data_IF_820593356834
#
_entry.id   IF_820593356834
#
_cell.length_a   1.000
_cell.length_b   1.000
_cell.length_c   1.000
_cell.angle_alpha   90.00
_cell.angle_beta   90.00
_cell.angle_gamma   90.00
#
_symmetry.space_group_name_H-M   'P 1'
#
loop_
_entity.id
_entity.type
_entity.pdbx_description
1 polymer ?
#
# COMPACT_ATOMS: atom_id res chain seq x y z
N UNK A 1 -12.07 13.40 23.92
CA UNK A 1 -13.61 13.23 24.54
C UNK A 1 -12.95 14.86 25.29
N UNK A 2 -14.50 15.59 25.02
CA UNK A 2 -14.46 16.92 25.89
C UNK A 2 -15.46 16.91 27.64
N UNK A 3 -14.73 16.90 28.34
CA UNK A 3 -15.23 16.79 29.51
C UNK A 3 -16.71 17.80 30.18
N UNK A 4 -16.87 17.64 31.40
CA UNK A 4 -18.27 18.39 31.51
C UNK A 4 -17.80 19.75 32.18
N UNK A 5 -16.39 19.56 32.62
CA UNK A 5 -15.47 20.55 32.99
C UNK A 5 -15.31 21.81 31.78
N UNK A 6 -15.32 21.22 30.56
CA UNK A 6 -14.86 22.23 29.68
C UNK A 6 -13.09 21.91 29.26
N UNK A 7 -12.72 20.89 29.82
CA UNK A 7 -11.51 20.33 29.38
C UNK A 7 -11.50 19.36 28.08
N UNK A 8 -10.53 19.26 27.40
CA UNK A 8 -10.10 18.12 26.17
C UNK A 8 -9.39 17.40 27.01
N UNK A 9 -9.77 15.85 26.92
CA UNK A 9 -8.87 14.56 27.30
C UNK A 9 -8.26 14.02 25.76
N UNK A 10 -6.85 13.83 25.41
CA UNK A 10 -6.56 13.18 24.24
C UNK A 10 -5.55 11.79 24.81
N UNK A 11 -6.19 10.87 23.92
CA UNK A 11 -5.32 10.13 24.36
C UNK A 11 -4.77 9.46 23.42
N UNK A 12 -3.20 8.86 23.19
CA UNK A 12 -3.06 8.72 21.65
C UNK A 12 -2.20 7.22 22.47
N UNK A 13 -1.74 6.04 21.92
CA UNK A 13 -1.31 5.08 22.07
C UNK A 13 -1.61 4.02 21.13
N UNK A 14 -1.45 2.71 21.37
CA UNK A 14 -2.03 1.09 20.45
C UNK A 14 -3.47 1.14 21.32
N UNK A 15 -4.24 0.64 19.64
CA UNK A 15 -5.51 0.31 19.79
C UNK A 15 -5.63 -0.91 20.96
N UNK A 16 -6.41 -0.64 21.71
CA UNK A 16 -6.26 -1.52 22.90
C UNK A 16 -7.44 -3.17 22.38
N UNK A 17 -7.78 -2.84 21.46
CA UNK A 17 -8.50 -4.30 20.59
C UNK A 17 -7.62 -4.97 20.32
N UNK A 18 -8.07 -6.29 20.90
CA UNK A 18 -7.43 -7.36 20.49
C UNK A 18 -5.78 -7.45 21.12
N UNK A 19 -5.42 -6.44 21.49
CA UNK A 19 -3.84 -6.21 21.97
C UNK A 19 -3.31 -6.69 23.33
N UNK A 20 -2.54 -7.68 23.11
CA UNK A 20 -2.32 -7.68 24.79
C UNK A 20 -0.55 -7.84 24.63
N UNK A 21 0.32 -7.90 25.88
CA UNK A 21 1.62 -8.09 25.84
C UNK A 21 2.14 -8.19 27.04
N UNK A 22 2.98 -9.07 27.00
CA UNK A 22 3.41 -10.02 28.44
C UNK A 22 4.92 -9.30 28.98
N UNK A 23 5.17 -8.23 29.55
CA UNK A 23 6.22 -7.26 30.06
C UNK A 23 6.69 -8.07 30.89
N UNK A 24 8.06 -9.41 30.81
CA UNK A 24 8.25 -9.79 31.55
C UNK A 24 9.89 -9.21 32.49
N UNK A 25 10.08 -9.48 33.46
CA UNK A 25 10.41 -8.83 34.38
C UNK A 25 12.28 -8.60 33.92
N UNK A 26 12.65 -7.21 33.53
CA UNK A 26 13.83 -6.82 33.29
C UNK A 26 13.36 -6.28 31.72
N UNK A 27 12.78 -6.95 31.14
CA UNK A 27 12.43 -6.29 29.58
C UNK A 27 11.68 -5.32 29.84
N UNK A 28 11.89 -4.84 27.95
CA UNK A 28 11.77 -3.15 27.80
C UNK A 28 10.52 -3.75 26.58
N UNK A 29 9.39 -2.52 26.86
CA UNK A 29 8.41 -2.83 25.66
C UNK A 29 8.05 -1.27 24.82
N UNK A 30 8.90 -1.11 24.15
CA UNK A 30 8.89 0.42 23.35
C UNK A 30 7.15 0.37 22.10
N UNK A 31 6.34 1.77 22.88
CA UNK A 31 5.80 1.93 22.27
C UNK A 31 5.56 2.88 21.08
N UNK A 32 4.91 2.75 20.39
CA UNK A 32 5.43 3.29 18.75
C UNK A 32 5.26 5.10 19.38
N UNK A 33 6.12 6.23 18.53
CA UNK A 33 5.96 7.35 18.68
C UNK A 33 4.51 8.01 18.47
N UNK A 34 3.90 8.75 19.35
CA UNK A 34 3.35 9.64 19.25
C UNK A 34 3.63 10.95 18.71
N UNK A 35 3.13 11.41 17.41
CA UNK A 35 3.38 12.92 17.09
C UNK A 35 2.15 13.89 17.39
N UNK A 36 2.54 14.75 17.75
CA UNK A 36 1.60 16.28 18.06
C UNK A 36 1.75 17.42 17.12
N UNK A 37 0.45 18.06 16.76
CA UNK A 37 0.74 19.66 15.78
C UNK A 37 0.31 20.26 16.53
N UNK A 38 0.65 21.90 17.06
CA UNK A 38 -0.21 22.84 17.13
C UNK A 38 0.03 23.54 16.06
N UNK A 39 -1.49 24.55 16.00
CA UNK A 39 -1.07 25.58 15.08
C UNK A 39 -2.33 26.98 15.64
N UNK A 40 -1.73 27.72 15.34
CA UNK A 40 -2.99 29.23 15.88
C UNK A 40 -3.76 29.40 14.55
N UNK A 41 -3.18 29.26 13.08
CA UNK A 41 -3.63 29.35 12.09
C UNK A 41 -5.08 28.50 11.26
N UNK A 42 -5.50 27.68 12.55
CA UNK A 42 -6.32 26.70 12.46
C UNK A 42 -5.99 25.27 11.86
N UNK A 43 -6.92 24.81 11.26
CA UNK A 43 -6.61 22.86 10.66
C UNK A 43 -5.51 23.27 9.19
N UNK A 44 -5.87 24.33 8.50
CA UNK A 44 -5.05 24.39 7.52
C UNK A 44 -3.69 24.46 8.01
N UNK A 45 -3.22 25.09 9.20
CA UNK A 45 -2.14 25.34 9.43
C UNK A 45 -1.65 23.97 10.00
N UNK A 46 -1.93 23.26 10.67
CA UNK A 46 -1.58 21.91 11.36
C UNK A 46 -1.51 20.85 10.09
N UNK A 47 -2.52 20.94 9.45
CA UNK A 47 -2.45 19.95 7.72
C UNK A 47 -0.94 20.43 7.47
N UNK A 48 -0.47 21.41 7.30
CA UNK A 48 0.77 22.18 6.60
C UNK A 48 1.79 21.33 7.44
N UNK A 49 1.80 21.77 8.64
CA UNK A 49 2.79 21.39 9.75
C UNK A 49 2.94 19.85 9.74
N UNK A 50 1.75 18.63 9.70
CA UNK A 50 2.00 17.29 9.62
C UNK A 50 2.63 17.22 8.13
N UNK A 51 2.30 17.71 7.27
CA UNK A 51 3.14 17.33 5.88
C UNK A 51 4.23 17.48 5.60
N UNK A 52 4.74 19.13 6.08
CA UNK A 52 7.00 19.12 6.51
C UNK A 52 7.04 18.10 7.25
N UNK A 53 6.51 17.40 8.92
CA UNK A 53 6.98 16.69 8.94
C UNK A 53 6.69 15.15 8.31
N UNK A 54 5.74 14.87 7.72
CA UNK A 54 5.69 13.61 6.92
C UNK A 54 7.10 13.32 5.59
N UNK A 55 7.44 14.62 5.18
CA UNK A 55 8.44 15.29 4.11
C UNK A 55 9.69 14.27 4.39
N UNK A 56 9.78 15.13 5.79
CA UNK A 56 11.65 15.38 6.26
C UNK A 56 11.65 14.20 7.25
N UNK A 57 10.51 13.57 7.66
CA UNK A 57 10.87 12.70 8.96
C UNK A 57 10.51 11.33 7.73
N UNK A 58 9.56 11.33 7.17
CA UNK A 58 9.05 9.48 6.95
C UNK A 58 9.50 9.31 5.44
N UNK A 59 9.50 10.47 4.93
CA UNK A 59 9.70 10.10 3.64
C UNK A 59 10.90 9.81 3.54
N UNK A 60 11.59 8.86 2.09
CA UNK A 60 12.74 8.12 2.42
C UNK A 60 13.07 8.18 0.91
N UNK A 61 14.31 8.38 0.25
CA UNK A 61 14.92 7.90 -0.87
C UNK A 61 14.22 9.17 -1.64
N UNK A 62 14.32 8.66 -3.18
CA UNK A 62 14.31 9.88 -4.17
C UNK A 62 13.25 10.88 -3.95
N UNK A 63 11.86 10.20 -3.53
CA UNK A 63 10.44 10.62 -3.13
C UNK A 63 9.96 11.87 -1.93
N UNK A 64 11.30 11.89 -1.64
CA UNK A 64 11.35 12.69 -0.44
C UNK A 64 11.54 14.23 -0.68
N UNK A 65 12.18 14.38 -2.25
CA UNK A 65 12.59 15.70 -2.84
C UNK A 65 11.64 15.94 -4.30
N UNK A 66 11.42 15.04 -4.86
CA UNK A 66 10.81 14.50 -5.73
C UNK A 66 8.99 14.73 -6.10
N UNK A 67 8.63 14.84 -7.13
CA UNK A 67 6.85 15.25 -7.86
C UNK A 67 6.83 13.43 -7.30
N UNK A 68 5.55 13.04 -7.39
CA UNK A 68 4.51 12.25 -7.53
C UNK A 68 4.33 11.86 -9.47
N UNK A 69 4.89 10.81 -9.65
CA UNK A 69 4.63 10.76 -11.39
C UNK A 69 3.36 10.76 -11.91
N UNK A 70 2.57 11.21 -12.44
CA UNK A 70 1.38 10.66 -13.29
C UNK A 70 0.97 9.41 -13.10
N UNK A 71 0.07 8.72 -12.34
CA UNK A 71 0.00 7.30 -12.71
C UNK A 71 -1.17 6.88 -12.85
N UNK A 72 -1.23 5.67 -13.60
CA UNK A 72 -2.35 4.77 -14.01
C UNK A 72 -2.55 3.57 -13.73
N UNK A 73 -3.50 3.40 -13.10
CA UNK A 73 -3.88 1.67 -12.55
C UNK A 73 -4.49 0.83 -13.33
N UNK A 74 -4.88 -0.45 -13.42
CA UNK A 74 -4.66 -1.23 -13.74
C UNK A 74 -6.35 -1.23 -13.50
N UNK A 75 -7.11 -1.41 -12.60
CA UNK A 75 -8.09 -1.51 -11.58
C UNK A 75 -9.51 -1.62 -12.20
N UNK A 76 -9.80 -0.37 -12.50
CA UNK A 76 -11.32 0.44 -13.25
C UNK A 76 -11.02 -0.30 -14.81
N UNK A 77 -10.38 -0.49 -15.11
CA UNK A 77 -10.17 -0.99 -16.99
C UNK A 77 -9.78 -2.06 -16.43
N UNK A 78 -9.59 -3.19 -15.81
CA UNK A 78 -9.81 -4.62 -15.80
C UNK A 78 -10.62 -5.26 -14.44
N UNK A 79 -10.53 -5.27 -13.55
CA UNK A 79 -10.33 -5.76 -12.65
C UNK A 79 -9.13 -6.78 -12.18
N UNK A 80 -9.66 -8.02 -12.09
CA UNK A 80 -9.15 -9.56 -12.22
C UNK A 80 -8.45 -9.77 -13.57
N UNK A 81 -9.42 -9.49 -14.28
CA UNK A 81 -9.25 -10.30 -15.74
C UNK A 81 -8.67 -9.55 -16.73
N UNK A 82 -7.22 -9.99 -16.73
CA UNK A 82 -6.51 -9.70 -16.81
C UNK A 82 -5.11 -10.25 -17.59
N UNK A 83 -4.42 -9.98 -18.82
CA UNK A 83 -3.39 -10.85 -19.08
C UNK A 83 -2.20 -9.78 -19.55
N UNK A 84 -1.11 -10.13 -19.37
CA UNK A 84 -0.10 -8.75 -20.20
C UNK A 84 0.15 -8.18 -21.05
N UNK A 85 -0.87 -9.14 -22.30
CA UNK A 85 -1.19 -8.11 -23.41
C UNK A 85 -1.71 -6.64 -23.28
N UNK A 86 -3.16 -7.30 -22.43
CA UNK A 86 -4.24 -6.57 -22.08
C UNK A 86 -3.27 -5.29 -21.09
N UNK A 87 -2.73 -5.16 -20.22
CA UNK A 87 -2.30 -4.59 -19.25
C UNK A 87 -1.12 -3.59 -19.72
N UNK A 88 -0.12 -4.39 -21.22
CA UNK A 88 -0.02 -3.82 -22.61
C UNK A 88 -0.54 -2.51 -23.23
N UNK A 89 -1.28 -3.04 -23.40
CA UNK A 89 -2.64 -2.19 -24.53
C UNK A 89 -2.88 -0.85 -23.78
N UNK A 90 -3.42 -0.91 -22.28
CA UNK A 90 -3.80 -0.11 -21.49
C UNK A 90 -2.43 0.80 -21.38
N UNK A 91 -1.42 0.38 -20.81
CA UNK A 91 -0.07 1.18 -20.41
C UNK A 91 0.62 2.11 -21.78
N UNK A 92 0.57 1.65 -22.86
CA UNK A 92 0.59 2.11 -24.13
C UNK A 92 0.04 3.41 -24.25
N UNK A 93 -1.35 2.76 -23.95
CA UNK A 93 -2.60 4.28 -24.28
C UNK A 93 -2.08 5.44 -23.53
N UNK A 94 -1.78 4.82 -21.83
CA UNK A 94 -1.16 5.56 -20.93
C UNK A 94 -0.29 6.62 -21.12
N UNK A 95 0.78 5.86 -21.42
CA UNK A 95 2.14 6.90 -21.99
C UNK A 95 1.98 8.00 -23.13
N UNK A 96 1.15 7.55 -24.01
CA UNK A 96 0.73 8.39 -25.22
C UNK A 96 0.00 9.54 -24.73
N UNK A 97 -0.36 9.51 -23.91
CA UNK A 97 -1.39 10.76 -22.74
C UNK A 97 -0.88 11.15 -21.61
N UNK A 98 0.38 10.47 -21.79
CA UNK A 98 1.55 11.47 -20.49
C UNK A 98 1.67 11.30 -19.28
N UNK A 99 1.18 9.79 -18.94
CA UNK A 99 1.46 9.13 -17.68
C UNK A 99 2.91 8.46 -17.78
N UNK A 100 3.39 8.46 -16.47
CA UNK A 100 4.75 7.72 -15.98
C UNK A 100 4.90 7.31 -15.61
N UNK A 101 3.67 6.52 -14.66
CA UNK A 101 4.15 5.55 -13.33
C UNK A 101 2.79 4.24 -14.36
N UNK A 102 3.03 3.53 -14.37
CA UNK A 102 2.24 2.06 -14.59
C UNK A 102 2.04 1.33 -13.26
N UNK A 103 0.33 1.32 -12.46
CA UNK A 103 0.56 0.44 -11.65
C UNK A 103 -0.44 -0.80 -12.06
N UNK A 104 0.26 -1.93 -11.96
CA UNK A 104 -0.87 -3.21 -11.98
C UNK A 104 -1.47 -3.01 -10.41
N UNK A 105 -2.82 -4.04 -10.43
CA UNK A 105 -3.17 -3.88 -9.43
C UNK A 105 -3.49 -5.11 -9.03
N UNK A 106 -4.64 -5.50 -7.95
CA UNK A 106 -5.25 -6.88 -7.88
C UNK A 106 -5.43 -7.92 -9.31
N UNK A 107 -4.64 -9.41 -8.69
CA UNK A 107 -5.39 -10.39 -9.55
C UNK A 107 -4.09 -11.13 -10.29
N UNK A 108 -2.97 -10.39 -9.80
CA UNK A 108 -1.40 -10.95 -10.48
C UNK A 108 -0.89 -12.14 -9.90
N UNK A 109 -1.29 -12.30 -9.19
CA UNK A 109 -0.64 -13.92 -8.33
C UNK A 109 -1.11 -14.61 -8.34
N UNK A 110 -0.86 -16.64 -7.63
CA UNK A 110 -1.60 -17.06 -7.54
C UNK A 110 -2.86 -18.04 -8.33
N UNK A 111 -3.90 -17.86 -8.27
CA UNK A 111 -5.52 -17.88 -8.17
C UNK A 111 -5.98 -17.28 -8.59
N UNK A 112 -5.36 -16.47 -8.21
CA UNK A 112 -6.42 -14.90 -7.87
C UNK A 112 -7.35 -14.48 -9.22
N UNK A 113 -8.50 -15.26 -9.43
CA UNK A 113 -8.95 -15.01 -10.44
C UNK A 113 -10.59 -14.21 -9.86
N UNK A 114 -10.85 -13.89 -8.44
CA UNK A 114 -11.69 -13.55 -8.03
C UNK A 114 -11.27 -13.20 -6.14
N UNK A 115 -12.29 -12.40 -5.73
CA UNK A 115 -11.91 -11.85 -4.29
C UNK A 115 -12.19 -12.88 -3.17
N UNK A 116 -12.51 -13.98 -3.66
CA UNK A 116 -12.66 -15.71 -2.49
C UNK A 116 -11.92 -16.29 -2.08
N UNK A 117 -10.38 -16.14 -2.87
CA UNK A 117 -9.70 -16.64 -3.02
C UNK A 117 -7.63 -16.51 -2.99
N UNK A 118 -6.96 -17.39 -3.39
CA UNK A 118 -5.49 -16.37 -3.09
C UNK A 118 -4.84 -15.81 -2.53
N UNK A 119 -5.69 -14.83 -1.97
CA UNK A 119 -5.20 -13.26 -1.03
C UNK A 119 -4.05 -14.10 0.16
N UNK A 120 -2.98 -13.48 0.04
CA UNK A 120 -1.56 -14.24 0.46
C UNK A 120 -0.56 -14.77 -0.22
N UNK A 121 -0.97 -15.44 -1.22
CA UNK A 121 -0.30 -16.48 -2.39
C UNK A 121 0.59 -14.96 -3.36
N UNK A 122 1.32 -14.36 -2.95
CA UNK A 122 2.21 -13.43 -3.80
C UNK A 122 3.56 -14.07 -4.44
N UNK A 123 2.77 -15.01 -5.02
CA UNK A 123 3.73 -15.61 -6.48
C UNK A 123 3.01 -15.48 -7.53
N UNK A 124 3.91 -14.33 -8.70
CA UNK A 124 3.46 -14.82 -9.80
C UNK A 124 2.32 -15.22 -10.61
N UNK A 125 1.25 -15.27 -11.52
CA UNK A 125 0.92 -16.47 -11.88
C UNK A 125 0.85 -16.41 -13.45
N UNK A 126 1.76 -17.42 -13.79
CA UNK A 126 2.16 -17.61 -15.22
C UNK A 126 1.49 -17.74 -16.46
N UNK A 127 -0.26 -17.85 -16.37
CA UNK A 127 -0.70 -17.92 -17.25
C UNK A 127 -1.28 -16.12 -17.75
N UNK A 128 -1.45 -15.45 -16.51
CA UNK A 128 -1.19 -14.02 -16.81
C UNK A 128 -0.48 -13.30 -17.42
N UNK A 129 0.84 -13.33 -16.74
CA UNK A 129 2.24 -13.05 -16.62
C UNK A 129 3.16 -14.04 -16.57
N UNK A 130 3.62 -14.85 -18.29
CA UNK A 130 4.00 -15.35 -18.75
C UNK A 130 5.91 -15.07 -18.66
N UNK A 131 6.30 -13.68 -18.81
CA UNK A 131 7.48 -13.32 -18.89
C UNK A 131 7.59 -12.90 -17.34
N UNK A 132 6.76 -13.21 -16.42
CA UNK A 132 7.19 -12.80 -14.98
C UNK A 132 6.95 -11.15 -14.71
N UNK A 133 7.31 -10.54 -13.50
CA UNK A 133 7.03 -9.41 -13.20
C UNK A 133 8.54 -8.50 -13.74
N UNK A 134 9.45 -9.12 -14.25
CA UNK A 134 10.85 -8.87 -14.31
C UNK A 134 10.30 -8.43 -16.46
N UNK A 135 9.55 -9.46 -16.81
CA UNK A 135 9.61 -9.41 -18.06
C UNK A 135 8.25 -8.14 -18.34
N UNK A 136 7.26 -7.89 -17.70
CA UNK A 136 6.48 -7.19 -17.59
C UNK A 136 7.18 -5.91 -17.56
N UNK A 137 8.11 -5.48 -16.36
CA UNK A 137 8.08 -3.96 -16.30
C UNK A 137 9.56 -3.70 -17.15
N UNK A 138 10.41 -4.81 -17.46
CA UNK A 138 11.41 -4.43 -19.04
C UNK A 138 10.43 -3.29 -20.34
N UNK A 139 8.97 -4.28 -20.79
CA UNK A 139 8.41 -3.78 -21.59
C UNK A 139 7.61 -2.48 -21.42
N UNK A 140 7.16 -2.29 -19.91
CA UNK A 140 6.58 -1.10 -19.44
C UNK A 140 7.95 0.06 -19.58
N UNK A 141 9.12 -0.03 -18.97
CA UNK A 141 9.98 0.62 -19.24
C UNK A 141 10.31 1.21 -20.97
N UNK A 142 10.42 0.26 -21.51
CA UNK A 142 10.60 0.63 -23.18
C UNK A 142 9.26 1.34 -23.42
N UNK A 143 8.22 1.91 -23.12
CA UNK A 143 7.20 2.39 -23.02
C UNK A 143 7.49 3.91 -22.07
N UNK A 144 8.65 3.86 -21.40
CA UNK A 144 8.58 5.22 -20.81
C UNK A 144 8.08 5.18 -19.51
N UNK A 145 7.42 4.18 -19.12
CA UNK A 145 6.55 3.92 -17.30
C UNK A 145 7.63 3.47 -16.97
N UNK A 146 7.64 3.95 -15.16
CA UNK A 146 8.24 3.19 -14.48
C UNK A 146 6.98 2.11 -14.01
N UNK A 147 7.31 1.34 -13.03
CA UNK A 147 6.39 -0.19 -12.93
C UNK A 147 6.09 0.01 -10.98
N UNK A 148 4.82 -0.09 -10.61
CA UNK A 148 4.15 -0.43 -9.20
C UNK A 148 3.48 -1.32 -9.20
N UNK A 149 3.31 -2.08 -8.36
CA UNK A 149 2.67 -3.74 -7.77
C UNK A 149 1.41 -3.20 -6.56
N UNK A 150 0.71 -3.79 -6.28
CA UNK A 150 -0.45 -3.58 -5.57
C UNK A 150 -0.31 -5.30 -4.82
N UNK A 151 -0.38 -4.77 -3.79
CA UNK A 151 -0.44 -5.98 -2.77
C UNK A 151 -0.63 -5.33 -1.45
N UNK A 152 -1.74 -6.47 -1.04
CA UNK A 152 -2.61 -6.10 0.36
C UNK A 152 -1.98 -7.53 1.36
N UNK A 153 -1.36 -7.11 2.56
CA UNK A 153 -0.53 -7.98 3.11
C UNK A 153 -1.12 -8.20 4.60
N UNK A 154 -2.15 -7.27 4.77
CA UNK A 154 -3.01 -7.24 5.83
C UNK A 154 -4.03 -7.95 6.14
N UNK A 155 -4.16 -8.41 4.97
CA UNK A 155 -5.40 -9.98 4.71
C UNK A 155 -4.72 -11.23 4.07
N UNK A 156 -5.57 -12.28 4.10
CA UNK A 156 -5.65 -13.55 3.74
C UNK A 156 -6.85 -14.27 3.50
N UNK A 157 -6.93 -14.51 2.39
CA UNK A 157 -8.39 -15.68 2.09
C UNK A 157 -7.85 -17.22 2.80
N UNK A 158 -8.79 -17.50 3.31
CA UNK A 158 -8.86 -19.39 3.89
C UNK A 158 -8.40 -20.45 2.49
N UNK A 159 -9.32 -19.63 1.88
CA UNK A 159 -8.64 -20.61 0.41
C UNK A 159 -7.41 -19.66 -0.25
N UNK A 160 -6.37 -19.93 0.50
CA UNK A 160 -4.80 -19.41 0.11
C UNK A 160 -3.89 -20.72 0.34
N UNK A 161 -2.71 -20.68 -0.56
CA UNK A 161 -1.77 -21.37 -0.01
C UNK A 161 -1.13 -21.05 1.33
N UNK A 162 -1.05 -20.03 1.64
CA UNK A 162 -0.23 -19.27 2.72
C UNK A 162 -1.38 -19.74 3.80
N UNK A 163 -2.54 -19.64 3.81
CA UNK A 163 -3.47 -19.90 5.28
C UNK A 163 -3.57 -21.58 5.21
N UNK A 164 -3.60 -22.56 4.30
CA UNK A 164 -3.11 -23.60 4.62
C UNK A 164 -1.67 -24.47 5.02
N UNK A 165 -1.00 -23.52 4.73
CA UNK A 165 0.64 -23.63 5.51
C UNK A 165 0.80 -23.35 7.01
N UNK A 166 -0.24 -22.29 7.32
CA UNK A 166 -0.20 -21.59 8.52
C UNK A 166 -1.73 -21.10 9.02
N UNK A 167 -2.71 -22.03 9.57
CA UNK A 167 -4.06 -21.65 9.75
C UNK A 167 -3.77 -21.52 11.30
N UNK A 168 -2.80 -20.91 11.81
CA UNK A 168 -2.56 -20.31 12.88
C UNK A 168 -2.41 -18.82 13.05
N UNK A 169 -2.37 -18.63 12.44
CA UNK A 169 -1.90 -16.88 11.62
C UNK A 169 -3.08 -16.19 11.65
#
# INVERSE_FOLDING_TARGET
>A
EATHFGKTRLLLGINPFAFRWLLAPGKTFTAPEAVMAFSAEGLGGVSRCMHRFVRHNIVRGIWKERERPVLINSWEGTGMDFDERKLLSIAKVGAELGAELFVMDDGWFGTRDDDTQALGDWTVNPKKLPHGLDGLQKRLRALGLDFGIWVEPEMVNENSALFRAHPDW
#
